data_IF_959472382300
#
_entry.id   IF_959472382300
#
_cell.length_a   1.000
_cell.length_b   1.000
_cell.length_c   1.000
_cell.angle_alpha   90.00
_cell.angle_beta   90.00
_cell.angle_gamma   90.00
#
_symmetry.space_group_name_H-M   'P 1'
#
loop_
_entity.id
_entity.type
_entity.pdbx_description
1 polymer ?
#
# COMPACT_ATOMS: atom_id res chain seq x y z
N UNK A 1 0.36 6.28 -3.87
CA UNK A 1 0.19 7.73 -2.87
C UNK A 1 0.99 8.75 -3.01
N UNK A 2 0.67 9.94 -3.74
CA UNK A 2 1.61 10.72 -3.75
C UNK A 2 1.15 11.81 -2.63
N UNK A 3 2.23 12.03 -1.75
CA UNK A 3 2.19 12.50 -0.37
C UNK A 3 1.42 14.29 -0.85
N UNK A 4 0.84 14.48 -0.98
CA UNK A 4 0.72 15.96 -1.00
C UNK A 4 1.36 16.90 0.12
N UNK A 5 2.35 17.29 0.24
CA UNK A 5 3.57 18.55 1.42
C UNK A 5 2.73 19.59 1.13
N UNK A 6 1.86 20.51 1.98
CA UNK A 6 1.49 21.67 1.38
C UNK A 6 2.89 23.01 1.68
N UNK A 7 3.31 23.08 0.57
CA UNK A 7 4.30 24.08 0.30
C UNK A 7 3.86 25.45 1.07
N UNK A 8 4.22 25.94 2.31
CA UNK A 8 3.84 26.78 3.19
C UNK A 8 4.03 28.11 2.69
N UNK A 9 4.69 28.43 1.19
CA UNK A 9 4.98 29.66 0.63
C UNK A 9 3.35 29.80 -0.49
N UNK A 10 2.75 28.74 -0.69
CA UNK A 10 1.52 28.90 -1.18
C UNK A 10 0.32 29.60 -0.27
N UNK A 11 0.56 29.82 0.68
CA UNK A 11 -0.33 30.25 2.13
C UNK A 11 -0.58 31.98 1.68
N UNK A 12 0.71 32.91 1.29
CA UNK A 12 -0.03 34.32 1.13
C UNK A 12 -0.41 34.65 -0.07
N UNK A 13 -1.18 33.93 -0.95
CA UNK A 13 -1.90 34.35 -1.73
C UNK A 13 -2.92 33.42 -2.47
N UNK A 14 -4.21 33.62 -1.79
CA UNK A 14 -5.60 33.84 -2.07
C UNK A 14 -6.66 33.24 -0.55
N UNK A 15 -7.44 34.10 -0.52
CA UNK A 15 -9.02 34.41 -0.24
C UNK A 15 -9.97 33.62 -0.15
N UNK A 16 -9.48 32.36 0.22
CA UNK A 16 -10.19 31.33 0.95
C UNK A 16 -10.14 31.18 2.50
N UNK A 17 -10.93 30.88 3.21
CA UNK A 17 -10.99 30.47 4.30
C UNK A 17 -10.82 28.79 4.20
N UNK A 18 -8.91 28.68 4.74
CA UNK A 18 -8.52 27.48 4.90
C UNK A 18 -8.96 26.79 5.66
N UNK A 19 -10.31 25.94 5.42
CA UNK A 19 -10.80 25.02 6.13
C UNK A 19 -9.51 24.12 6.76
N UNK A 20 -9.43 24.44 8.18
CA UNK A 20 -8.60 23.90 9.18
C UNK A 20 -8.63 22.05 8.79
N UNK A 21 -7.23 21.20 8.39
CA UNK A 21 -7.08 20.25 8.64
C UNK A 21 -7.42 19.16 9.23
N UNK A 22 -7.64 20.03 10.41
CA UNK A 22 -8.11 18.92 11.59
C UNK A 22 -9.82 18.95 11.36
N UNK A 23 -10.20 20.06 10.78
CA UNK A 23 -11.59 20.56 10.80
C UNK A 23 -12.63 19.66 9.65
N UNK A 24 -11.88 19.62 8.71
CA UNK A 24 -12.28 18.93 7.46
C UNK A 24 -12.26 17.35 7.41
N UNK A 25 -10.92 17.20 8.14
CA UNK A 25 -11.27 15.22 8.87
C UNK A 25 -12.31 14.84 10.11
N UNK A 26 -12.86 15.78 10.61
CA UNK A 26 -13.84 15.76 11.62
C UNK A 26 -15.16 15.51 10.63
N UNK A 27 -15.06 16.34 9.85
CA UNK A 27 -16.20 16.58 8.66
C UNK A 27 -16.08 15.02 8.24
N UNK A 28 -14.85 14.66 7.64
CA UNK A 28 -14.63 13.44 6.90
C UNK A 28 -14.95 12.08 7.41
N UNK A 29 -14.65 12.20 8.91
CA UNK A 29 -14.83 10.56 9.45
C UNK A 29 -16.74 10.83 9.87
N UNK A 30 -17.18 11.86 10.20
CA UNK A 30 -18.69 12.08 10.22
C UNK A 30 -19.50 11.55 8.93
N UNK A 31 -19.21 12.09 7.68
CA UNK A 31 -19.80 11.48 6.86
C UNK A 31 -19.54 10.28 6.37
N UNK A 32 -18.05 9.54 6.48
CA UNK A 32 -17.43 8.25 6.44
C UNK A 32 -18.79 7.53 7.56
N UNK A 33 -18.98 7.19 8.70
CA UNK A 33 -19.48 6.48 9.93
C UNK A 33 -21.03 6.92 9.43
N UNK A 34 -21.42 7.92 8.87
CA UNK A 34 -23.02 7.91 8.16
C UNK A 34 -23.22 6.65 7.42
N UNK A 35 -22.10 7.11 6.35
CA UNK A 35 -22.06 6.12 4.64
C UNK A 35 -21.65 4.50 5.32
N UNK A 36 -21.24 4.31 6.12
CA UNK A 36 -21.25 2.88 6.69
C UNK A 36 -22.30 2.13 7.30
N UNK A 37 -22.67 3.36 7.68
CA UNK A 37 -23.88 2.85 9.00
C UNK A 37 -25.24 2.23 8.15
N UNK A 38 -25.12 2.36 6.36
CA UNK A 38 -26.45 2.39 5.65
C UNK A 38 -25.40 1.37 4.63
N UNK A 39 -24.53 1.31 4.32
CA UNK A 39 -23.81 0.14 3.58
C UNK A 39 -22.73 -0.40 4.03
N UNK A 40 -22.63 -1.73 4.04
CA UNK A 40 -21.80 -2.80 5.05
C UNK A 40 -20.47 -2.58 4.04
N UNK A 41 -20.16 -2.92 3.16
CA UNK A 41 -18.86 -2.60 2.09
C UNK A 41 -18.65 -2.31 1.09
N UNK A 42 -17.92 -1.39 0.31
CA UNK A 42 -17.55 -1.40 -1.40
C UNK A 42 -16.68 -1.45 -1.65
N UNK A 43 -16.24 -1.32 -2.97
CA UNK A 43 -14.38 -1.16 -3.02
C UNK A 43 -14.44 1.22 -2.91
N UNK A 44 -15.07 1.48 -3.15
CA UNK A 44 -15.21 3.17 -2.91
C UNK A 44 -15.30 3.25 -1.29
N UNK A 45 -16.19 2.63 -0.18
CA UNK A 45 -15.74 3.08 1.11
C UNK A 45 -14.62 2.61 1.69
N UNK A 46 -13.71 1.54 1.05
CA UNK A 46 -12.58 1.03 1.26
C UNK A 46 -11.77 1.94 1.56
N UNK A 47 -11.61 2.66 -0.37
CA UNK A 47 -10.91 3.71 -0.27
C UNK A 47 -10.74 4.53 0.68
N UNK A 48 -11.69 5.12 0.81
CA UNK A 48 -12.16 6.59 1.46
C UNK A 48 -11.47 6.25 3.46
N UNK A 49 -11.58 4.74 3.46
CA UNK A 49 -11.27 4.23 4.75
C UNK A 49 -9.88 4.58 4.32
N UNK A 50 -8.72 3.89 3.29
CA UNK A 50 -7.89 4.41 3.39
C UNK A 50 -7.00 5.12 3.13
N UNK A 51 -7.73 6.15 2.83
CA UNK A 51 -7.00 7.56 2.96
C UNK A 51 -7.38 8.72 4.12
N UNK A 52 -8.39 8.02 4.76
CA UNK A 52 -8.28 8.01 6.68
C UNK A 52 -7.38 7.84 7.40
N UNK A 53 -7.24 6.73 7.36
CA UNK A 53 -5.84 5.68 7.69
C UNK A 53 -4.69 6.29 7.16
N UNK A 54 -4.60 6.78 6.03
CA UNK A 54 -2.91 7.63 5.65
C UNK A 54 -3.00 8.89 6.34
N UNK A 55 -4.34 9.51 6.09
CA UNK A 55 -3.87 11.08 7.18
C UNK A 55 -4.19 10.92 9.15
N UNK A 56 -4.64 9.56 9.39
CA UNK A 56 -4.40 9.78 10.85
C UNK A 56 -3.19 9.61 10.46
N UNK A 57 -2.32 8.33 10.40
CA UNK A 57 -1.11 8.03 10.22
C UNK A 57 0.09 9.28 10.31
N UNK A 58 -0.17 9.89 9.07
CA UNK A 58 0.40 11.26 8.44
C UNK A 58 0.78 12.31 9.79
N UNK A 59 -0.74 12.19 10.53
CA UNK A 59 -0.51 13.05 11.69
C UNK A 59 -0.16 12.43 13.17
N UNK A 60 0.47 11.40 12.94
CA UNK A 60 0.57 10.93 14.01
C UNK A 60 0.06 10.23 14.96
N UNK A 61 -1.49 10.04 14.11
CA UNK A 61 -2.52 9.00 15.14
C UNK A 61 -2.29 7.59 15.26
N UNK A 62 -1.73 6.91 15.33
CA UNK A 62 -1.34 5.30 15.17
C UNK A 62 -2.23 4.89 14.97
N UNK A 63 -2.74 4.73 16.47
CA UNK A 63 -4.07 4.10 17.11
C UNK A 63 -5.21 4.32 16.26
N UNK A 64 -5.31 5.11 15.81
CA UNK A 64 -6.45 5.51 14.85
C UNK A 64 -6.75 5.08 13.50
N UNK A 65 -5.37 5.23 12.86
CA UNK A 65 -5.00 4.80 12.07
C UNK A 65 -5.24 3.45 11.83
N UNK A 66 -4.39 2.46 12.76
CA UNK A 66 -4.63 0.77 13.08
C UNK A 66 -6.26 0.87 13.05
N UNK A 67 -7.09 1.47 13.76
CA UNK A 67 -8.56 1.23 13.62
C UNK A 67 -9.03 1.38 12.06
N UNK A 68 -8.77 2.29 11.76
CA UNK A 68 -9.15 2.34 10.25
C UNK A 68 -8.70 1.39 9.28
N UNK A 69 -7.52 1.30 9.24
CA UNK A 69 -7.17 0.14 8.72
C UNK A 69 -7.65 -1.35 9.22
N UNK A 70 -7.96 -1.57 9.73
CA UNK A 70 -8.73 -2.76 10.46
C UNK A 70 -10.24 -2.81 10.07
N UNK A 71 -10.77 -1.85 10.08
CA UNK A 71 -12.18 -1.45 9.35
C UNK A 71 -12.21 -1.54 7.87
N UNK A 72 -11.24 -1.42 6.97
CA UNK A 72 -10.93 -1.46 5.54
C UNK A 72 -10.26 -3.12 5.46
N UNK A 73 -9.54 -3.66 6.11
CA UNK A 73 -9.47 -5.34 6.51
C UNK A 73 -11.00 -5.84 6.09
N UNK A 74 -11.70 -5.62 7.19
CA UNK A 74 -12.96 -6.16 7.33
C UNK A 74 -13.79 -5.93 6.06
N UNK A 75 -13.87 -4.95 5.78
CA UNK A 75 -14.59 -4.93 4.85
C UNK A 75 -14.21 -5.42 3.22
N UNK A 76 -13.03 -5.33 2.96
CA UNK A 76 -12.40 -5.89 1.89
C UNK A 76 -12.41 -7.82 2.17
N UNK A 77 -12.61 -8.48 3.64
CA UNK A 77 -12.61 -10.07 3.66
C UNK A 77 -14.43 -10.06 3.29
N UNK A 78 -15.29 -9.19 3.59
CA UNK A 78 -16.80 -9.13 3.04
C UNK A 78 -17.18 -9.01 1.77
N UNK A 79 -15.84 -8.20 0.91
CA UNK A 79 -15.98 -8.39 -0.45
C UNK A 79 -15.45 -9.77 -0.79
N UNK A 80 -14.92 -10.26 -0.80
CA UNK A 80 -13.80 -10.87 -0.80
C UNK A 80 -12.70 -10.85 -1.66
N UNK A 81 -11.96 -9.74 -1.32
CA UNK A 81 -10.53 -9.16 -1.67
C UNK A 81 -9.72 -10.07 -1.04
N UNK A 82 -9.27 -10.65 -0.86
CA UNK A 82 -8.17 -11.31 0.17
C UNK A 82 -8.21 -12.94 -0.74
N UNK A 83 -8.88 -13.23 -1.45
CA UNK A 83 -8.80 -14.10 -2.13
C UNK A 83 -8.51 -13.67 -3.70
N UNK A 84 -8.08 -12.70 -4.00
CA UNK A 84 -7.29 -12.47 -5.64
C UNK A 84 -5.89 -12.64 -6.01
N UNK A 85 -5.84 -13.97 -5.55
CA UNK A 85 -4.33 -14.53 -5.51
C UNK A 85 -4.26 -14.82 -6.91
N UNK A 86 -5.53 -15.28 -7.68
CA UNK A 86 -5.75 -16.15 -9.40
C UNK A 86 -7.10 -15.69 -9.50
N UNK A 87 -7.15 -14.42 -10.48
CA UNK A 87 -8.28 -14.18 -11.68
C UNK A 87 -8.19 -15.37 -12.32
N UNK A 88 -8.67 -16.35 -12.31
CA UNK A 88 -8.97 -17.44 -13.33
C UNK A 88 -9.56 -16.82 -14.07
N UNK A 89 -8.90 -16.11 -15.38
CA UNK A 89 -10.12 -15.06 -16.59
C UNK A 89 -10.00 -16.31 -17.18
N UNK A 90 -11.25 -16.84 -17.73
CA UNK A 90 -11.63 -17.64 -19.05
C UNK A 90 -10.91 -16.90 -19.87
N UNK A 91 -10.82 -17.06 -21.20
CA UNK A 91 -10.00 -16.47 -22.03
C UNK A 91 -11.02 -15.51 -22.56
N UNK A 92 -12.26 -15.65 -22.79
CA UNK A 92 -13.19 -14.43 -23.25
C UNK A 92 -13.64 -13.99 -22.51
N UNK A 93 -12.90 -13.69 -21.42
CA UNK A 93 -13.37 -12.29 -20.43
C UNK A 93 -12.39 -11.66 -20.22
N UNK A 94 -10.77 -12.09 -20.63
CA UNK A 94 -9.37 -11.33 -20.67
C UNK A 94 -9.56 -9.77 -21.76
N UNK A 95 -11.00 -10.11 -22.65
CA UNK A 95 -11.20 -8.65 -23.52
C UNK A 95 -12.00 -7.50 -23.34
N UNK A 96 -12.81 -8.02 -21.82
CA UNK A 96 -13.82 -6.98 -21.29
C UNK A 96 -13.07 -6.15 -20.13
N UNK A 97 -12.57 -4.88 -20.70
CA UNK A 97 -12.01 -3.69 -20.03
C UNK A 97 -12.24 -3.32 -18.78
N UNK A 98 -13.80 -3.66 -18.62
CA UNK A 98 -14.28 -3.06 -17.27
C UNK A 98 -13.83 -4.12 -16.14
N UNK A 99 -14.04 -5.67 -16.87
CA UNK A 99 -13.76 -6.41 -15.69
C UNK A 99 -11.83 -6.39 -15.28
N UNK A 100 -11.02 -6.04 -16.34
CA UNK A 100 -9.70 -5.70 -15.87
C UNK A 100 -9.60 -4.96 -14.96
N UNK A 101 -10.45 -3.43 -14.90
CA UNK A 101 -10.34 -2.16 -14.10
C UNK A 101 -11.00 -2.64 -12.61
N UNK A 102 -11.80 -3.05 -12.36
CA UNK A 102 -12.11 -4.22 -10.94
C UNK A 102 -11.32 -5.06 -10.71
N UNK A 103 -10.68 -5.60 -11.40
CA UNK A 103 -10.00 -6.38 -10.90
C UNK A 103 -8.05 -5.26 -10.17
N UNK A 104 -7.87 -4.89 -11.05
CA UNK A 104 -6.42 -4.33 -10.74
C UNK A 104 -7.13 -3.51 -10.15
N UNK A 105 -8.20 -2.84 -10.05
CA UNK A 105 -8.99 -1.78 -8.70
C UNK A 105 -8.65 -2.60 -7.02
N UNK A 106 -9.44 -3.55 -6.67
CA UNK A 106 -9.65 -4.88 -5.64
C UNK A 106 -7.90 -4.97 -5.44
N UNK A 107 -7.11 -5.40 -6.59
CA UNK A 107 -5.62 -5.78 -6.01
C UNK A 107 -4.81 -4.40 -5.21
N UNK A 108 -5.29 -3.44 -5.99
CA UNK A 108 -5.12 -2.25 -5.17
C UNK A 108 -5.39 -2.00 -3.74
N UNK A 109 -6.53 -2.02 -4.06
CA UNK A 109 -7.40 -2.31 -2.58
C UNK A 109 -6.55 -3.14 -1.30
N UNK A 110 -6.48 -4.54 -1.76
CA UNK A 110 -5.68 -4.98 -1.21
C UNK A 110 -4.16 -4.88 -0.56
N UNK A 111 -3.13 -4.58 -1.75
CA UNK A 111 -2.17 -4.00 -1.10
C UNK A 111 -2.13 -2.65 -0.72
N UNK A 112 -3.01 -1.94 -1.14
CA UNK A 112 -2.73 -0.79 -0.10
C UNK A 112 -3.26 -0.99 1.91
N UNK A 113 -3.76 -2.09 1.95
CA UNK A 113 -4.56 -2.02 2.95
C UNK A 113 -3.55 -2.72 3.82
N UNK A 114 -3.10 -3.75 2.92
CA UNK A 114 -1.57 -4.25 3.53
C UNK A 114 -0.62 -3.35 3.97
N UNK A 115 -0.07 -2.47 3.46
CA UNK A 115 0.71 -1.67 3.60
C UNK A 115 0.15 -0.59 4.17
N UNK A 116 -0.75 0.32 4.58
CA UNK A 116 -0.93 0.82 5.32
C UNK A 116 -0.84 0.44 6.80
N UNK A 117 -1.54 -0.80 6.97
CA UNK A 117 -1.58 -1.27 8.52
C UNK A 117 -0.20 -1.35 8.84
N UNK A 118 0.82 -2.06 7.74
CA UNK A 118 1.99 -2.90 8.48
C UNK A 118 3.15 -1.50 9.19
N UNK A 119 2.79 -0.34 8.03
CA UNK A 119 3.29 0.64 8.32
C UNK A 119 2.99 1.29 9.86
N UNK A 120 1.69 1.46 9.56
CA UNK A 120 1.10 1.48 11.17
C UNK A 120 1.54 0.64 12.42
N UNK A 121 1.62 -0.47 12.27
CA UNK A 121 2.10 -1.50 13.68
C UNK A 121 3.76 -1.07 13.34
N UNK A 122 4.16 -1.05 12.38
CA UNK A 122 5.36 -0.77 13.31
C UNK A 122 6.42 0.52 13.61
N UNK A 123 5.01 1.50 13.57
CA UNK A 123 5.65 2.97 14.97
C UNK A 123 5.00 2.40 15.89
N UNK A 124 3.40 1.86 15.98
CA UNK A 124 2.91 1.66 17.41
C UNK A 124 3.01 0.35 18.21
N UNK A 125 4.71 0.12 18.78
CA UNK A 125 5.11 -1.35 19.12
C UNK A 125 4.25 -1.18 20.69
N UNK A 126 2.85 -1.76 20.19
CA UNK A 126 2.13 -2.51 21.14
C UNK A 126 2.21 -3.83 21.68
N UNK A 127 2.69 -4.43 22.10
CA UNK A 127 3.07 -6.42 22.27
C UNK A 127 1.61 -6.87 21.83
N UNK A 128 0.48 -6.41 21.60
CA UNK A 128 -0.75 -7.15 21.57
C UNK A 128 -1.00 -6.97 19.99
N UNK A 129 -0.48 -5.50 19.22
CA UNK A 129 -1.75 -5.66 18.13
C UNK A 129 -0.68 -6.62 16.72
N UNK A 130 -2.01 -7.00 16.23
CA UNK A 130 -1.32 -7.89 14.94
C UNK A 130 -2.04 -7.48 14.33
N UNK A 131 -1.63 -7.91 12.43
CA UNK A 131 -2.28 -7.47 11.42
C UNK A 131 -3.59 -8.22 11.39
N UNK A 132 -4.52 -7.64 10.48
CA UNK A 132 -5.82 -7.99 10.60
C UNK A 132 -5.72 -8.89 8.85
N UNK A 133 -4.46 -8.54 8.24
CA UNK A 133 -4.57 -9.39 6.95
C UNK A 133 -3.33 -9.96 7.00
N UNK A 134 -2.87 -11.48 6.81
CA UNK A 134 -1.54 -12.04 6.67
C UNK A 134 -0.71 -11.18 5.54
N UNK A 135 0.56 -11.24 5.33
CA UNK A 135 1.21 -10.35 4.55
C UNK A 135 1.41 -11.87 3.52
N UNK A 136 1.08 -11.37 2.32
CA UNK A 136 0.58 -12.39 0.84
C UNK A 136 2.37 -12.96 0.85
N UNK A 137 2.01 -13.91 -0.20
CA UNK A 137 3.43 -15.23 -0.51
C UNK A 137 3.98 -14.10 -1.56
N UNK A 138 5.66 -14.80 -1.06
CA UNK A 138 6.06 -13.62 -2.04
C UNK A 138 5.92 -13.69 -3.67
N UNK A 139 5.16 -15.48 -4.31
CA UNK A 139 5.10 -15.34 -5.65
C UNK A 139 3.44 -14.83 -5.95
N UNK A 140 3.06 -14.13 -4.86
CA UNK A 140 1.93 -12.73 -5.45
C UNK A 140 2.12 -12.21 -6.07
N UNK A 141 1.32 -11.57 -7.55
CA UNK A 141 1.44 -11.18 -8.24
C UNK A 141 1.36 -9.25 -7.53
N UNK A 142 2.01 -8.37 -7.71
CA UNK A 142 2.02 -7.46 -8.26
C UNK A 142 1.08 -6.14 -8.86
N UNK A 143 0.41 -5.29 -8.27
CA UNK A 143 -0.45 -4.72 -8.89
C UNK A 143 -0.01 -4.04 -10.21
N UNK A 144 -0.82 -3.76 -11.12
CA UNK A 144 0.21 -2.63 -12.49
C UNK A 144 -0.28 -1.64 -11.50
N UNK A 145 0.47 0.05 -12.57
CA UNK A 145 0.79 1.06 -12.24
C UNK A 145 -0.70 1.75 -12.85
N UNK A 146 -1.54 2.34 -12.44
CA UNK A 146 -3.02 2.74 -12.99
C UNK A 146 -2.54 3.63 -14.05
N UNK A 147 -1.53 4.38 -13.96
CA UNK A 147 -1.11 5.33 -14.96
C UNK A 147 -0.42 4.82 -16.49
N UNK A 148 -0.16 3.69 -16.39
CA UNK A 148 0.65 3.17 -17.54
C UNK A 148 -0.25 3.01 -18.76
N UNK A 149 -0.33 3.63 -19.84
CA UNK A 149 -1.27 3.42 -21.14
C UNK A 149 -1.04 2.52 -21.67
N UNK A 150 -0.01 1.39 -21.70
CA UNK A 150 0.22 0.14 -21.87
C UNK A 150 -0.54 -1.10 -20.58
N UNK A 151 -1.70 -0.59 -20.20
CA UNK A 151 -3.06 -1.94 -20.26
C UNK A 151 -2.27 -3.30 -21.10
N UNK A 152 -1.63 -3.90 -20.43
CA UNK A 152 -0.34 -5.33 -20.93
C UNK A 152 -1.86 -6.40 -20.77
N UNK A 153 -2.12 -6.66 -22.57
CA UNK A 153 -3.04 -7.49 -22.17
C UNK A 153 -3.01 -9.26 -21.94
N UNK A 154 -1.88 -9.26 -21.24
CA UNK A 154 -0.73 -10.69 -20.60
C UNK A 154 -1.45 -10.05 -19.25
N UNK A 155 -2.03 -10.68 -18.64
CA UNK A 155 -1.94 -10.96 -16.80
C UNK A 155 -0.84 -12.22 -16.46
N UNK A 156 -0.93 -12.77 -17.29
CA UNK A 156 0.16 -14.07 -17.13
C UNK A 156 1.79 -12.99 -16.86
N UNK A 157 2.09 -12.01 -17.30
CA UNK A 157 3.61 -11.58 -17.26
C UNK A 157 3.91 -10.61 -16.34
N UNK A 158 2.85 -10.73 -15.25
CA UNK A 158 3.19 -9.72 -14.41
C UNK A 158 4.23 -9.84 -12.96
N UNK A 159 5.04 -8.83 -12.58
CA UNK A 159 5.99 -9.65 -11.41
C UNK A 159 5.25 -9.98 -10.41
N UNK A 160 5.97 -10.92 -9.30
CA UNK A 160 5.85 -10.91 -8.11
C UNK A 160 6.54 -10.39 -7.10
N UNK A 161 6.07 -10.39 -6.07
CA UNK A 161 6.56 -9.91 -4.47
C UNK A 161 8.30 -9.76 -5.21
N UNK A 162 8.64 -11.12 -5.51
CA UNK A 162 10.40 -11.30 -5.52
C UNK A 162 11.29 -11.33 -6.65
N UNK A 163 10.41 -10.24 -7.70
CA UNK A 163 11.02 -10.53 -8.92
C UNK A 163 11.38 -8.80 -8.79
N UNK A 164 12.91 -8.90 -8.19
CA UNK A 164 13.60 -7.72 -7.81
C UNK A 164 13.81 -6.95 -8.98
N UNK A 165 14.34 -8.15 -10.04
CA UNK A 165 15.17 -7.64 -11.15
C UNK A 165 13.66 -6.98 -12.30
N UNK A 166 12.66 -7.50 -11.83
CA UNK A 166 11.81 -6.72 -13.18
C UNK A 166 11.83 -5.40 -13.28
N UNK A 167 11.88 -5.26 -14.57
CA UNK A 167 12.02 -3.20 -15.07
C UNK A 167 10.47 -3.39 -15.12
N UNK A 168 9.49 -4.32 -15.45
CA UNK A 168 7.89 -4.38 -15.61
C UNK A 168 7.46 -3.69 -14.21
N UNK A 169 7.81 -3.63 -13.06
CA UNK A 169 7.26 -2.83 -12.38
C UNK A 169 6.89 -1.63 -11.80
N UNK A 170 5.95 -1.33 -11.43
CA UNK A 170 5.24 0.41 -11.41
C UNK A 170 5.97 0.75 -9.74
N UNK A 171 5.79 2.01 -9.61
CA UNK A 171 6.10 2.58 -8.23
C UNK A 171 4.89 2.05 -7.19
N UNK A 172 3.81 1.64 -7.26
CA UNK A 172 3.56 1.07 -6.72
C UNK A 172 3.79 -0.51 -6.03
N UNK A 173 4.07 -1.24 -6.84
CA UNK A 173 4.92 -2.43 -6.93
C UNK A 173 5.79 -2.45 -6.49
N UNK A 174 7.06 -1.33 -6.50
CA UNK A 174 8.36 -0.95 -5.76
C UNK A 174 7.81 -0.96 -4.21
N UNK A 175 7.00 -0.53 -4.03
CA UNK A 175 6.97 0.62 -2.21
C UNK A 175 6.10 -1.08 -1.97
N UNK A 176 5.43 -1.90 -2.50
CA UNK A 176 5.39 -3.34 -1.79
C UNK A 176 6.41 -4.15 -1.86
N UNK A 177 7.33 -4.33 -2.93
CA UNK A 177 8.43 -4.90 -3.11
C UNK A 177 9.23 -4.52 -1.78
N UNK A 178 9.62 -2.79 -1.24
CA UNK A 178 10.22 -2.43 -0.17
C UNK A 178 9.41 -2.84 0.99
N UNK A 179 8.14 -3.34 1.33
CA UNK A 179 7.80 -3.52 2.15
C UNK A 179 8.06 -4.87 2.74
N UNK A 180 7.87 -5.74 1.85
CA UNK A 180 8.37 -7.17 2.02
C UNK A 180 9.36 -7.19 2.26
N UNK A 181 10.51 -6.78 1.92
CA UNK A 181 11.78 -6.63 2.66
C UNK A 181 11.82 -5.84 4.51
N UNK A 182 11.30 -5.12 4.40
CA UNK A 182 10.86 -4.33 5.46
C UNK A 182 10.28 -5.45 7.28
N UNK A 183 9.24 -6.06 6.16
CA UNK A 183 8.59 -7.47 7.12
C UNK A 183 9.35 -8.51 7.10
N UNK A 184 10.66 -8.70 6.57
CA UNK A 184 11.44 -10.01 6.48
C UNK A 184 12.24 -9.36 7.40
N UNK A 185 13.10 -8.16 7.41
CA UNK A 185 13.95 -7.97 8.43
C UNK A 185 13.09 -8.07 9.90
N UNK A 186 12.48 -7.44 10.02
CA UNK A 186 11.11 -6.98 11.35
C UNK A 186 10.95 -8.42 11.71
N UNK A 187 10.71 -9.48 11.10
CA UNK A 187 10.87 -11.32 11.73
C UNK A 187 11.93 -11.43 12.05
N UNK A 188 13.10 -11.56 11.23
CA UNK A 188 14.70 -11.52 11.74
C UNK A 188 15.26 -11.02 12.65
N UNK A 189 14.78 -9.85 13.31
CA UNK A 189 15.13 -8.87 14.20
C UNK A 189 14.68 -9.55 15.96
N UNK A 190 12.74 -10.21 15.55
CA UNK A 190 11.91 -10.67 16.64
C UNK A 190 12.69 -12.47 16.78
N UNK A 191 13.36 -12.57 16.14
CA UNK A 191 13.74 -14.14 16.35
C UNK A 191 14.85 -14.20 16.98
N UNK A 192 14.53 -14.81 17.89
CA UNK A 192 15.75 -14.47 19.39
C UNK A 192 17.11 -15.52 18.57
N UNK A 193 17.09 -16.21 17.49
CA UNK A 193 18.36 -16.88 17.59
C UNK A 193 18.42 -17.26 15.67
N UNK A 194 18.35 -15.75 15.30
CA UNK A 194 18.47 -16.01 13.54
C UNK A 194 20.10 -16.14 13.02
N UNK A 195 19.81 -17.02 11.98
CA UNK A 195 21.40 -17.20 11.52
C UNK A 195 21.69 -16.51 10.92
N UNK A 196 23.35 -15.89 11.13
CA UNK A 196 23.94 -14.78 10.36
C UNK A 196 23.85 -14.68 9.18
N UNK A 197 23.88 -16.38 8.35
CA UNK A 197 23.77 -16.35 6.92
C UNK A 197 22.45 -15.78 6.16
N UNK A 198 21.71 -15.57 7.06
CA UNK A 198 20.31 -15.17 6.46
C UNK A 198 20.24 -13.74 6.62
N UNK A 199 20.90 -13.45 7.75
CA UNK A 199 21.02 -11.83 7.26
C UNK A 199 21.67 -11.33 6.31
N UNK A 200 23.02 -12.29 5.79
CA UNK A 200 23.61 -11.75 4.79
C UNK A 200 22.95 -11.88 3.85
N UNK A 201 22.25 -12.93 3.26
CA UNK A 201 21.04 -13.22 2.51
C UNK A 201 20.38 -11.67 1.92
N UNK A 202 19.46 -11.67 3.43
CA UNK A 202 18.87 -10.69 2.89
C UNK A 202 19.50 -8.74 2.77
N UNK A 203 20.70 -8.74 3.30
CA UNK A 203 21.05 -7.60 2.99
C UNK A 203 21.42 -7.25 1.59
N UNK A 204 22.09 -9.19 1.42
CA UNK A 204 22.71 -9.25 -0.60
C UNK A 204 21.25 -8.74 -1.43
N UNK A 205 19.87 -9.29 -1.00
CA UNK A 205 18.87 -9.09 -1.93
C UNK A 205 18.43 -7.48 -1.67
N UNK A 206 18.49 -6.87 -0.50
CA UNK A 206 18.59 -5.54 -0.25
C UNK A 206 19.24 -4.27 -0.88
N UNK A 207 20.40 -4.83 -0.95
CA UNK A 207 21.50 -3.74 -2.31
C UNK A 207 21.37 -4.30 -3.52
N UNK A 208 20.82 -5.66 -3.49
CA UNK A 208 20.50 -5.32 -5.25
C UNK A 208 19.21 -4.76 -5.50
N UNK A 209 17.85 -5.05 -4.92
CA UNK A 209 17.06 -3.49 -4.55
C UNK A 209 17.41 -2.49 -4.82
N UNK A 210 18.18 -2.23 -4.26
CA UNK A 210 18.38 -0.63 -3.67
C UNK A 210 19.12 -0.09 -4.97
N UNK A 211 20.32 -1.34 -5.76
CA UNK A 211 20.71 -0.71 -6.85
C UNK A 211 19.37 -0.70 -8.22
N UNK A 212 18.67 -1.58 -8.25
CA UNK A 212 17.50 -1.19 -9.18
C UNK A 212 16.98 0.15 -8.97
N UNK A 213 16.75 0.57 -7.44
CA UNK A 213 15.65 1.41 -7.41
C UNK A 213 16.34 2.91 -7.87
N UNK A 214 18.09 2.70 -7.47
CA UNK A 214 18.51 4.07 -8.13
C UNK A 214 18.93 4.20 -9.76
N UNK A 215 19.20 3.21 -10.11
CA UNK A 215 19.23 3.23 -11.68
C UNK A 215 17.57 3.53 -12.08
N UNK A 216 16.56 3.11 -11.64
CA UNK A 216 15.28 3.42 -12.10
C UNK A 216 14.77 5.24 -11.82
N UNK A 217 15.80 5.46 -10.72
CA UNK A 217 15.26 7.20 -10.34
C UNK A 217 16.04 7.84 -11.07
N UNK A 218 17.17 7.87 -12.05
CA UNK A 218 18.01 8.38 -12.72
C UNK A 218 16.85 8.88 -13.83
N UNK A 219 15.89 7.78 -13.82
CA UNK A 219 14.89 7.50 -15.50
C UNK A 219 13.37 8.20 -14.92
N UNK A 220 12.85 8.17 -13.48
CA UNK A 220 12.25 8.66 -13.59
C UNK A 220 11.76 9.19 -11.50
N UNK A 221 10.84 10.40 -11.32
CA UNK A 221 10.36 10.24 -10.03
C UNK A 221 10.45 9.38 -8.95
N UNK A 222 10.78 8.53 -9.16
CA UNK A 222 9.98 7.02 -7.79
C UNK A 222 9.94 7.63 -5.98
N UNK A 223 9.45 8.90 -5.61
CA UNK A 223 9.90 10.08 -4.09
C UNK A 223 9.43 8.13 -2.89
N UNK A 224 8.14 7.32 -3.40
CA UNK A 224 7.26 6.77 -2.53
C UNK A 224 8.09 5.82 -1.23
N UNK A 225 8.78 4.95 -2.66
CA UNK A 225 9.66 3.91 -2.60
C UNK A 225 10.78 3.88 -1.47
N UNK A 226 11.50 5.46 -1.63
CA UNK A 226 12.37 5.76 -1.19
C UNK A 226 12.19 6.11 -0.09
N UNK A 227 11.10 7.16 0.10
CA UNK A 227 10.21 7.85 1.56
C UNK A 227 10.50 6.23 2.56
N UNK A 228 9.88 5.56 2.32
CA UNK A 228 9.97 4.10 3.38
C UNK A 228 11.08 3.38 3.34
N UNK A 229 11.91 3.65 2.57
CA UNK A 229 13.25 2.88 2.96
C UNK A 229 14.27 3.69 3.48
N UNK A 230 13.96 5.24 3.63
CA UNK A 230 14.59 6.40 4.18
C UNK A 230 14.28 6.94 5.56
N UNK A 231 13.26 6.83 5.85
CA UNK A 231 13.15 7.05 7.27
C UNK A 231 13.79 6.38 8.04
N UNK A 232 14.83 6.77 8.54
CA UNK A 232 15.55 6.26 9.72
C UNK A 232 14.99 7.06 11.12
N UNK A 233 15.08 6.91 12.36
CA UNK A 233 14.66 7.59 13.13
C UNK A 233 15.46 8.70 13.81
#
# INVERSE_FOLDING_TARGET
MVLVTLDPQALEDNTTPMIAPQTLYVELRMCFDRVQAQFTASSRLIQAALLITAYEYACGKPHAAYISAGISARMASVLGINNYNQPNLDANNKSDIGLRLNITEKQHIYWGIIMLERLVLFECPLDRLKPALDFPDPQTKLPDDLLSTKFSDDTERRASVCDISSNEVGTFGRQIQALSFLVQVLQLTEENATPVSELIKLDEKLRGFLGVLMNQSSQTHTCGANGITIRYV
#
